data_IF_734627848698
#
_entry.id   IF_734627848698
#
_cell.length_a   1.000
_cell.length_b   1.000
_cell.length_c   1.000
_cell.angle_alpha   90.00
_cell.angle_beta   90.00
_cell.angle_gamma   90.00
#
_symmetry.space_group_name_H-M   'P 1'
#
loop_
_entity.id
_entity.type
_entity.pdbx_description
1 polymer ?
#
# COMPACT_ATOMS: atom_id res chain seq x y z
N UNK A 1 1.13 11.57 21.67
CA UNK A 1 1.09 10.64 21.12
C UNK A 1 2.72 9.99 21.74
N UNK A 2 2.31 8.88 22.02
CA UNK A 2 3.17 7.97 22.76
C UNK A 2 4.46 7.40 21.69
N UNK A 3 4.64 7.30 20.46
CA UNK A 3 5.78 7.32 19.69
C UNK A 3 6.11 8.58 18.66
N UNK A 4 6.05 9.89 19.35
CA UNK A 4 6.40 11.43 18.37
C UNK A 4 7.50 11.02 17.61
N UNK A 5 7.98 11.24 16.33
CA UNK A 5 8.93 11.05 15.36
C UNK A 5 9.72 9.64 15.13
N UNK A 6 8.61 8.79 15.46
CA UNK A 6 9.02 7.19 15.34
C UNK A 6 8.26 6.29 13.99
N UNK A 7 7.49 6.64 13.83
CA UNK A 7 6.53 5.97 12.53
C UNK A 7 5.20 6.67 12.22
N UNK A 8 5.65 8.33 11.90
CA UNK A 8 4.32 9.27 11.47
C UNK A 8 4.48 9.70 10.01
N UNK A 9 5.40 9.39 9.22
CA UNK A 9 4.97 9.31 8.03
C UNK A 9 3.53 8.83 7.43
N UNK A 10 2.91 7.52 7.50
CA UNK A 10 2.54 6.85 6.91
C UNK A 10 1.31 7.02 7.87
N UNK A 11 -0.24 6.92 7.77
CA UNK A 11 -1.29 6.18 8.23
C UNK A 11 -1.97 5.13 7.42
N UNK A 12 -2.07 4.18 8.20
CA UNK A 12 -3.27 3.23 7.31
C UNK A 12 -4.70 3.06 7.85
N UNK A 13 -5.36 2.85 7.59
CA UNK A 13 -6.69 2.46 7.85
C UNK A 13 -6.97 1.26 6.86
N UNK A 14 -7.99 -0.10 7.72
CA UNK A 14 -8.68 -0.45 7.32
C UNK A 14 -10.05 -0.20 7.18
N UNK A 15 -10.66 0.47 6.27
CA UNK A 15 -11.92 1.01 6.53
C UNK A 15 -13.53 0.12 5.96
N UNK A 16 -14.56 -0.02 6.90
CA UNK A 16 -15.37 -0.85 6.47
C UNK A 16 -16.89 0.22 5.85
N UNK A 17 -17.23 0.16 5.34
CA UNK A 17 -18.84 1.48 4.67
C UNK A 17 -19.96 0.45 4.65
N UNK A 18 -20.85 0.69 5.46
CA UNK A 18 -21.88 -0.13 5.29
C UNK A 18 -22.96 0.46 4.28
N UNK A 19 -23.70 -0.51 3.78
CA UNK A 19 -24.97 0.09 2.69
C UNK A 19 -25.65 0.98 3.12
N UNK A 20 -25.33 1.65 1.84
CA UNK A 20 -26.14 3.61 2.09
C UNK A 20 -24.87 4.64 2.86
N UNK A 21 -23.81 3.78 3.44
CA UNK A 21 -22.63 4.58 3.86
C UNK A 21 -21.65 5.02 2.90
N UNK A 22 -20.76 5.82 3.57
CA UNK A 22 -19.96 6.81 2.09
C UNK A 22 -19.66 8.45 3.20
N UNK A 23 -18.63 8.85 2.12
CA UNK A 23 -18.50 10.39 2.73
C UNK A 23 -18.02 11.17 1.50
N UNK A 24 -18.33 12.23 1.69
CA UNK A 24 -18.31 13.41 0.98
C UNK A 24 -16.92 14.33 0.99
N UNK A 25 -16.60 14.03 1.61
CA UNK A 25 -15.23 14.75 2.03
C UNK A 25 -14.45 14.01 2.82
N UNK A 26 -13.71 12.64 2.99
CA UNK A 26 -13.05 11.66 3.32
C UNK A 26 -12.09 12.73 4.34
N UNK A 27 -10.85 13.34 3.08
CA UNK A 27 -9.26 13.63 3.23
C UNK A 27 -9.75 15.28 4.06
N UNK A 28 -9.09 15.80 5.22
CA UNK A 28 -9.18 16.58 6.14
C UNK A 28 -7.84 17.62 5.74
N UNK A 29 -6.97 16.57 5.71
CA UNK A 29 -5.10 17.12 4.99
C UNK A 29 -5.47 17.51 3.78
N UNK A 30 -5.19 18.87 3.26
CA UNK A 30 -5.11 19.24 1.92
C UNK A 30 -3.66 19.30 1.23
N UNK A 31 -2.45 18.52 2.22
CA UNK A 31 -1.14 18.09 1.96
C UNK A 31 -1.12 16.45 2.46
N UNK A 32 -2.28 15.78 1.97
CA UNK A 32 -2.59 14.38 2.12
C UNK A 32 -2.86 13.70 1.14
N UNK A 33 -1.81 12.94 0.55
CA UNK A 33 -2.11 11.83 -0.75
C UNK A 33 -2.57 10.80 -0.21
N UNK A 34 -3.18 10.11 -0.87
CA UNK A 34 -4.17 8.50 -0.51
C UNK A 34 -3.89 7.68 -1.76
N UNK A 35 -3.48 6.46 -0.91
CA UNK A 35 -3.69 5.08 -1.91
C UNK A 35 -5.25 4.28 -1.77
N UNK A 36 -5.70 4.05 -2.23
CA UNK A 36 -7.38 3.14 -1.97
C UNK A 36 -6.96 1.67 -2.49
N UNK A 37 -6.69 0.65 -1.76
CA UNK A 37 -6.82 -0.98 -2.45
C UNK A 37 -8.18 -1.54 -1.47
N UNK A 38 -9.03 -1.73 -2.70
CA UNK A 38 -10.28 -2.46 -2.39
C UNK A 38 -10.37 -3.82 -1.90
N UNK A 39 -10.65 -4.29 -1.01
CA UNK A 39 -10.50 -5.50 0.04
C UNK A 39 -11.29 -6.58 -0.64
N UNK A 40 -12.90 -6.07 -0.23
CA UNK A 40 -14.12 -6.26 -0.48
C UNK A 40 -15.14 -5.68 -0.78
N UNK A 41 -16.17 -6.14 -1.45
CA UNK A 41 -17.49 -5.62 -1.76
C UNK A 41 -17.53 -4.77 -2.74
N UNK A 42 -18.26 -3.58 -3.45
CA UNK A 42 -18.80 -2.72 -4.19
C UNK A 42 -19.04 -1.65 -3.71
N UNK A 43 -18.49 -0.82 -4.62
CA UNK A 43 -18.39 0.93 -4.00
C UNK A 43 -18.40 1.62 -5.13
N UNK A 44 -18.58 3.19 -4.93
CA UNK A 44 -18.16 4.06 -5.61
C UNK A 44 -17.31 4.78 -5.70
N UNK A 45 -16.13 5.26 -6.39
CA UNK A 45 -15.38 6.41 -6.03
C UNK A 45 -15.20 7.43 -6.94
N UNK A 46 -15.65 8.86 -6.45
CA UNK A 46 -15.65 9.30 -7.26
C UNK A 46 -13.93 10.93 -7.09
N UNK A 47 -13.42 10.75 -7.48
CA UNK A 47 -12.38 11.64 -8.10
C UNK A 47 -12.25 12.96 -9.10
N UNK A 48 -12.53 14.34 -8.59
CA UNK A 48 -12.18 15.99 -8.93
C UNK A 48 -13.42 15.49 -10.16
N UNK A 49 -14.42 14.89 -9.83
CA UNK A 49 -15.92 14.88 -10.39
C UNK A 49 -15.95 13.68 -11.53
N UNK A 50 -14.88 12.74 -11.36
CA UNK A 50 -14.92 11.31 -12.31
C UNK A 50 -14.94 10.55 -11.24
N UNK A 51 -16.47 9.58 -11.53
CA UNK A 51 -16.81 8.47 -10.83
C UNK A 51 -16.25 6.98 -11.44
N UNK A 52 -15.89 6.55 -10.69
CA UNK A 52 -15.10 5.16 -10.90
C UNK A 52 -15.73 3.73 -9.91
N UNK A 53 -16.55 2.84 -10.48
CA UNK A 53 -16.51 1.57 -9.50
C UNK A 53 -15.74 1.14 -9.48
N UNK A 54 -15.25 0.99 -7.70
CA UNK A 54 -14.44 -0.03 -7.31
C UNK A 54 -15.56 -1.68 -6.70
N UNK A 55 -14.41 -2.32 -6.84
CA UNK A 55 -14.14 -3.73 -6.66
C UNK A 55 -12.96 -4.15 -5.83
N UNK A 56 -13.53 -5.71 -5.49
CA UNK A 56 -12.14 -6.23 -4.77
C UNK A 56 -10.99 -6.21 -5.73
N UNK A 57 -9.62 -5.53 -5.31
CA UNK A 57 -8.90 -5.30 -6.45
C UNK A 57 -8.71 -4.03 -6.91
N UNK A 58 -9.64 -3.04 -6.91
CA UNK A 58 -9.28 -1.82 -7.40
C UNK A 58 -8.17 -1.31 -6.56
N UNK A 59 -7.44 -0.41 -7.05
CA UNK A 59 -6.35 0.48 -6.62
C UNK A 59 -6.26 1.73 -7.23
N UNK A 60 -6.22 2.57 -6.34
CA UNK A 60 -6.48 4.41 -6.70
C UNK A 60 -5.88 4.52 -6.01
N UNK A 61 -4.71 5.86 -6.86
CA UNK A 61 -4.14 6.86 -5.92
C UNK A 61 -4.92 8.36 -6.26
N UNK A 62 -4.82 9.00 -5.17
CA UNK A 62 -5.15 10.03 -4.94
C UNK A 62 -4.56 11.14 -4.60
N UNK A 63 -3.75 12.23 -5.49
CA UNK A 63 -2.77 13.09 -5.23
C UNK A 63 -3.15 14.06 -3.75
N UNK A 64 -2.50 15.01 -3.34
CA UNK A 64 -2.26 15.68 -2.93
C UNK A 64 -3.69 16.85 -2.73
N UNK A 65 -4.36 17.22 -1.74
CA UNK A 65 -5.45 18.48 -2.27
C UNK A 65 -6.25 17.70 -3.76
N UNK A 66 -6.82 16.85 -3.81
CA UNK A 66 -7.72 16.42 -4.49
C UNK A 66 -9.11 15.95 -4.10
N UNK A 67 -10.07 16.69 -4.77
CA UNK A 67 -11.24 16.06 -4.34
C UNK A 67 -11.89 15.03 -4.38
N UNK A 68 -12.21 14.06 -3.76
CA UNK A 68 -12.77 12.70 -3.64
C UNK A 68 -13.92 12.36 -2.87
N UNK A 69 -14.63 11.31 -3.12
CA UNK A 69 -15.78 10.61 -1.99
C UNK A 69 -15.93 9.10 -2.12
N UNK A 70 -16.28 8.38 -1.48
CA UNK A 70 -16.61 7.12 -1.49
C UNK A 70 -17.94 7.24 -0.81
N UNK A 71 -18.63 5.97 -1.98
CA UNK A 71 -19.90 5.70 -1.62
C UNK A 71 -20.35 4.36 -1.45
N UNK A 72 -20.71 3.65 -0.59
CA UNK A 72 -21.48 2.37 -0.74
C UNK A 72 -22.99 2.42 -1.35
N UNK A 73 -23.11 2.60 -2.31
CA UNK A 73 -24.46 2.30 -3.18
C UNK A 73 -24.96 0.83 -2.84
N UNK A 74 -24.10 -0.36 -2.87
CA UNK A 74 -24.95 -1.55 -2.96
C UNK A 74 -25.75 -2.25 -1.53
N UNK A 75 -25.55 -3.55 -1.31
CA UNK A 75 -26.36 -4.02 0.02
C UNK A 75 -25.34 -4.75 0.92
N UNK A 76 -24.25 -5.02 0.40
CA UNK A 76 -23.17 -5.69 0.69
C UNK A 76 -22.05 -4.51 1.38
N UNK A 77 -21.65 -4.30 2.50
CA UNK A 77 -19.86 -3.87 2.85
C UNK A 77 -19.23 -3.58 1.57
N UNK A 78 -18.89 -2.79 1.86
CA UNK A 78 -17.53 -2.11 0.95
C UNK A 78 -16.46 -2.16 2.34
N UNK A 79 -15.37 -3.14 2.11
CA UNK A 79 -14.22 -2.53 2.67
C UNK A 79 -12.70 -2.60 1.92
N UNK A 80 -11.99 -1.25 2.26
CA UNK A 80 -10.68 -1.03 1.51
C UNK A 80 -9.90 -0.63 2.36
N UNK A 81 -8.61 -1.10 1.88
CA UNK A 81 -7.56 -0.46 2.46
C UNK A 81 -7.06 1.49 2.69
N UNK A 82 -7.08 2.31 3.42
CA UNK A 82 -6.38 3.71 2.69
C UNK A 82 -4.99 4.08 3.87
N UNK A 83 -4.40 3.79 2.44
CA UNK A 83 -2.79 4.78 3.13
C UNK A 83 -3.03 6.05 2.84
N UNK A 84 -2.42 6.62 3.43
CA UNK A 84 -2.18 8.28 3.67
C UNK A 84 -0.26 8.76 4.04
N UNK A 85 -0.08 9.18 3.25
CA UNK A 85 1.25 10.21 3.28
C UNK A 85 1.04 11.92 2.86
N UNK A 86 1.98 12.59 4.17
CA UNK A 86 1.61 13.98 3.50
C UNK A 86 2.70 13.84 2.35
N UNK A 87 2.55 14.56 1.40
CA UNK A 87 3.10 14.71 -0.07
C UNK A 87 4.31 15.40 0.13
N UNK A 88 5.31 15.15 -0.07
CA UNK A 88 6.75 15.72 0.00
C UNK A 88 7.33 16.08 -1.26
N UNK A 89 6.68 17.85 -2.06
CA UNK A 89 7.11 18.32 -3.62
C UNK A 89 8.66 18.33 -3.47
N UNK A 90 9.02 18.45 -4.82
CA UNK A 90 10.42 18.16 -5.58
C UNK A 90 10.49 19.56 -6.41
N UNK A 91 11.62 20.55 -6.12
CA UNK A 91 11.57 21.47 -7.24
C UNK A 91 11.71 21.07 -8.57
N UNK A 92 10.82 21.91 -9.68
CA UNK A 92 10.84 21.26 -11.36
C UNK A 92 10.28 20.15 -11.15
N UNK A 93 9.46 19.28 -10.35
CA UNK A 93 8.73 17.97 -10.36
C UNK A 93 7.45 18.80 -10.40
N UNK A 94 6.53 18.15 -11.36
CA UNK A 94 4.74 18.39 -10.68
C UNK A 94 4.71 17.32 -10.16
N UNK A 95 3.35 17.48 -9.38
CA UNK A 95 2.79 16.50 -8.71
C UNK A 95 1.88 15.76 -9.77
N UNK A 96 1.43 14.36 -8.75
CA UNK A 96 1.33 13.28 -9.93
C UNK A 96 -0.07 13.34 -10.02
N UNK A 97 -0.50 12.74 -10.86
CA UNK A 97 -1.87 12.98 -11.30
C UNK A 97 -2.49 11.83 -10.95
N UNK A 98 -4.26 11.77 -10.39
CA UNK A 98 -4.77 10.52 -9.63
C UNK A 98 -5.01 9.56 -11.05
N UNK A 99 -5.20 8.36 -10.77
CA UNK A 99 -5.77 7.01 -11.32
C UNK A 99 -6.10 6.64 -10.81
N UNK A 100 -7.04 5.37 -11.43
CA UNK A 100 -7.61 3.63 -11.01
C UNK A 100 -7.25 2.58 -11.90
N UNK A 101 -6.77 1.97 -11.65
CA UNK A 101 -7.03 0.96 -12.04
C UNK A 101 -6.83 -0.67 -11.02
N UNK A 102 -6.52 -1.89 -11.37
CA UNK A 102 -6.76 -3.00 -10.67
C UNK A 102 -5.76 -3.53 -10.88
N UNK A 103 -5.29 -4.41 -8.97
CA UNK A 103 -4.22 -5.36 -9.23
C UNK A 103 -4.19 -6.60 -10.72
N UNK A 104 -5.40 -7.19 -10.48
CA UNK A 104 -5.44 -8.25 -12.02
C UNK A 104 -4.88 -7.66 -13.14
N UNK A 105 -5.17 -6.10 -13.08
CA UNK A 105 -4.41 -5.61 -14.58
C UNK A 105 -3.25 -5.01 -15.06
N UNK A 106 -2.25 -5.49 -14.24
CA UNK A 106 -0.76 -5.12 -14.16
C UNK A 106 -0.04 -6.50 -13.94
N UNK A 107 0.63 -6.94 -14.54
CA UNK A 107 1.50 -8.03 -14.70
C UNK A 107 3.09 -8.00 -13.80
N UNK A 108 3.10 -9.01 -12.73
CA UNK A 108 4.05 -9.03 -11.59
C UNK A 108 5.13 -8.73 -12.36
N UNK A 109 6.27 -7.65 -11.93
CA UNK A 109 7.53 -7.36 -12.39
C UNK A 109 8.56 -8.56 -11.04
N UNK A 110 9.12 -10.09 -11.80
CA UNK A 110 9.90 -10.89 -11.03
C UNK A 110 11.06 -10.34 -10.55
N UNK A 111 11.14 -10.81 -9.56
CA UNK A 111 12.46 -10.05 -8.82
C UNK A 111 13.75 -11.37 -8.97
N UNK A 112 15.22 -10.31 -9.70
CA UNK A 112 16.24 -10.99 -9.98
C UNK A 112 16.16 -12.43 -9.35
N UNK A 113 16.88 -13.67 -9.90
CA UNK A 113 17.41 -15.03 -9.66
C UNK A 113 16.18 -15.57 -8.70
N UNK A 114 15.18 -15.56 -8.35
CA UNK A 114 14.42 -15.93 -7.55
C UNK A 114 13.11 -17.14 -8.28
N UNK A 115 12.32 -16.38 -9.52
CA UNK A 115 11.17 -17.14 -10.50
C UNK A 115 10.20 -17.39 -9.89
N UNK A 116 10.09 -17.32 -8.09
CA UNK A 116 9.02 -17.68 -7.48
C UNK A 116 8.24 -16.09 -6.89
N UNK A 117 9.12 -15.26 -6.82
CA UNK A 117 8.86 -13.85 -6.32
C UNK A 117 8.69 -12.66 -7.18
N UNK A 118 7.75 -12.03 -7.10
CA UNK A 118 7.18 -10.89 -7.98
C UNK A 118 6.79 -9.63 -6.88
N UNK A 119 6.44 -8.45 -7.72
CA UNK A 119 6.42 -7.49 -7.05
C UNK A 119 5.46 -6.74 -8.40
N UNK A 120 3.62 -6.82 -8.27
CA UNK A 120 2.92 -5.87 -8.98
C UNK A 120 3.03 -4.38 -8.26
N UNK A 121 3.79 -3.37 -9.59
CA UNK A 121 3.84 -2.38 -9.50
C UNK A 121 2.73 -1.26 -9.94
N UNK A 122 2.09 -0.57 -9.43
CA UNK A 122 1.26 0.63 -9.89
C UNK A 122 1.91 1.85 -10.69
N UNK A 123 2.90 2.50 -10.58
CA UNK A 123 3.76 3.28 -10.75
C UNK A 123 4.79 2.92 -11.36
N UNK A 124 5.28 3.81 -12.58
CA UNK A 124 6.59 3.68 -12.70
C UNK A 124 8.27 3.87 -11.81
N UNK A 125 8.66 3.00 -11.55
CA UNK A 125 9.39 3.13 -10.33
C UNK A 125 10.25 4.35 -10.86
N UNK A 126 10.45 4.45 -12.05
CA UNK A 126 11.20 6.37 -12.65
C UNK A 126 10.37 7.26 -12.50
N UNK A 127 9.05 7.21 -12.26
CA UNK A 127 8.11 8.96 -11.95
C UNK A 127 8.75 9.35 -10.41
N UNK A 128 9.41 10.76 -10.56
CA UNK A 128 10.11 11.54 -9.69
C UNK A 128 8.94 11.84 -9.40
N UNK A 129 7.70 11.86 -9.45
CA UNK A 129 6.34 13.09 -8.76
C UNK A 129 5.99 12.13 -7.70
N UNK A 130 5.86 10.77 -7.88
CA UNK A 130 5.96 9.66 -6.76
C UNK A 130 6.88 9.95 -5.79
N UNK A 131 6.71 10.42 -4.23
CA UNK A 131 7.02 10.11 -3.32
C UNK A 131 7.13 8.68 -2.14
N UNK A 132 5.82 7.91 -2.68
CA UNK A 132 5.81 6.62 -2.27
C UNK A 132 5.10 5.72 -3.32
N UNK A 133 5.46 4.61 -2.62
CA UNK A 133 5.29 3.07 -3.32
C UNK A 133 3.88 2.61 -2.57
N UNK A 134 2.95 1.99 -3.08
CA UNK A 134 2.22 0.98 -2.51
C UNK A 134 1.55 0.31 -3.30
N UNK A 135 2.77 -0.89 -3.51
CA UNK A 135 3.07 -2.26 -4.30
C UNK A 135 1.82 -3.61 -3.78
N UNK A 136 2.15 -4.48 -4.25
CA UNK A 136 1.71 -6.05 -4.17
C UNK A 136 3.02 -7.19 -4.58
N UNK A 137 3.23 -7.65 -3.38
CA UNK A 137 4.76 -8.35 -2.96
C UNK A 137 3.90 -9.84 -3.43
N UNK A 138 4.08 -10.82 -4.21
CA UNK A 138 3.40 -12.04 -4.33
C UNK A 138 5.07 -13.06 -4.29
N UNK A 139 4.30 -14.25 -3.63
CA UNK A 139 5.50 -15.48 -3.68
C UNK A 139 4.88 -16.63 -4.42
N UNK A 140 4.93 -17.31 -4.69
CA UNK A 140 4.12 -18.53 -5.49
C UNK A 140 4.32 -19.41 -4.15
N UNK A 141 4.25 -20.69 -4.36
CA UNK A 141 4.07 -22.17 -3.19
C UNK A 141 5.64 -22.05 -3.51
N UNK A 142 6.59 -22.15 -2.57
CA UNK A 142 8.05 -22.18 -1.93
C UNK A 142 8.97 -21.36 -2.36
N UNK A 143 8.01 -20.24 -2.56
CA UNK A 143 8.80 -18.65 -2.81
C UNK A 143 9.36 -18.51 -1.31
N UNK A 144 10.69 -17.63 -1.89
CA UNK A 144 11.48 -17.20 -0.61
C UNK A 144 12.14 -15.42 -0.93
N UNK A 145 12.59 -15.16 -0.12
CA UNK A 145 13.38 -14.14 -0.13
C UNK A 145 14.60 -14.50 0.63
N UNK A 146 15.78 -15.07 -0.61
CA UNK A 146 17.00 -15.83 0.02
C UNK A 146 17.85 -15.07 0.94
N UNK A 147 17.82 -13.50 0.86
CA UNK A 147 18.76 -13.10 1.70
C UNK A 147 17.96 -12.13 2.76
N UNK A 148 18.35 -11.92 4.08
CA UNK A 148 18.09 -10.76 4.70
C UNK A 148 18.51 -9.45 4.47
N UNK A 149 16.96 -8.43 3.45
CA UNK A 149 17.24 -7.57 2.92
C UNK A 149 17.27 -6.57 4.41
N UNK A 150 17.68 -5.40 3.79
CA UNK A 150 17.80 -4.54 4.85
C UNK A 150 17.61 -3.16 3.89
N UNK A 151 17.11 -1.96 4.04
CA UNK A 151 16.70 -1.06 3.51
C UNK A 151 16.41 0.65 4.49
N UNK A 152 16.46 1.65 3.97
CA UNK A 152 16.23 2.83 5.02
C UNK A 152 14.77 2.58 5.46
N UNK A 153 14.23 2.85 3.88
CA UNK A 153 12.57 2.76 4.05
C UNK A 153 12.15 2.27 5.20
N UNK A 154 11.22 2.95 6.53
CA UNK A 154 10.12 2.32 7.34
C UNK A 154 9.47 2.14 6.31
N UNK A 155 8.36 0.65 6.36
CA UNK A 155 7.41 0.34 5.75
C UNK A 155 6.44 -0.17 6.57
N UNK A 156 4.90 -0.08 5.64
CA UNK A 156 4.41 -1.30 6.83
C UNK A 156 3.53 -2.53 5.38
N UNK A 157 3.43 -3.76 5.72
CA UNK A 157 3.26 -4.75 5.37
C UNK A 157 1.78 -5.26 5.57
N UNK A 158 0.72 -5.53 5.28
CA UNK A 158 -0.47 -6.01 5.22
C UNK A 158 -0.90 -7.28 4.43
N UNK A 159 -0.84 -8.62 5.21
CA UNK A 159 -1.20 -9.93 4.57
C UNK A 159 -2.55 -10.10 4.08
N UNK A 160 -2.43 -9.96 2.79
CA UNK A 160 -3.86 -10.38 1.71
C UNK A 160 -4.32 -11.53 1.56
N UNK A 161 -3.06 -12.40 1.51
CA UNK A 161 -3.40 -13.71 0.82
C UNK A 161 -2.70 -14.88 1.53
N UNK A 162 -2.77 -15.91 1.52
CA UNK A 162 -1.62 -17.21 1.86
C UNK A 162 -1.09 -16.82 3.22
N UNK A 163 -0.46 -17.85 3.61
CA UNK A 163 0.97 -17.79 5.00
C UNK A 163 2.14 -17.83 4.64
N UNK A 164 2.75 -17.45 5.58
CA UNK A 164 4.49 -17.33 5.44
C UNK A 164 5.08 -17.76 6.87
N UNK A 165 5.81 -17.69 7.15
CA UNK A 165 7.37 -17.50 7.81
C UNK A 165 7.44 -16.46 7.45
N UNK A 166 7.95 -15.06 8.49
CA UNK A 166 8.56 -14.08 7.98
C UNK A 166 9.69 -14.02 8.96
N UNK A 167 10.97 -13.60 8.71
CA UNK A 167 12.18 -12.90 9.85
C UNK A 167 11.81 -11.22 9.73
N UNK A 168 11.64 -10.86 10.72
CA UNK A 168 11.46 -9.70 11.70
C UNK A 168 12.84 -9.98 12.62
N UNK A 169 14.05 -9.00 11.87
CA UNK A 169 15.49 -8.42 12.44
C UNK A 169 15.51 -10.04 12.92
N UNK A 170 15.65 -10.48 13.97
CA UNK A 170 16.55 -11.62 14.60
C UNK A 170 15.57 -12.74 14.67
N UNK A 171 14.16 -12.56 14.73
CA UNK A 171 12.70 -13.97 15.07
C UNK A 171 11.79 -14.10 13.94
N UNK A 172 11.52 -15.23 13.31
CA UNK A 172 11.12 -15.93 12.24
C UNK A 172 9.49 -16.08 13.61
N UNK A 173 8.59 -15.28 12.96
CA UNK A 173 7.07 -15.33 13.01
C UNK A 173 6.06 -15.99 11.88
N UNK A 174 5.09 -16.56 12.03
CA UNK A 174 4.36 -17.20 11.34
C UNK A 174 3.26 -15.42 11.23
N UNK A 175 2.78 -15.71 10.05
CA UNK A 175 1.77 -14.75 9.03
C UNK A 175 0.73 -14.79 8.35
N UNK A 176 -0.18 -15.08 8.31
CA UNK A 176 -1.38 -15.20 7.37
C UNK A 176 -2.49 -13.76 7.40
N UNK A 177 -3.66 -13.63 6.20
CA UNK A 177 -4.20 -12.86 6.09
C UNK A 177 -4.73 -12.37 7.07
N UNK A 178 -4.44 -10.40 6.90
CA UNK A 178 -4.89 -9.65 8.08
C UNK A 178 -4.50 -9.20 9.09
N UNK A 179 -3.00 -10.08 9.39
CA UNK A 179 -1.70 -9.59 10.05
C UNK A 179 -1.10 -8.26 9.13
N UNK A 180 -0.51 -8.00 10.23
CA UNK A 180 0.54 -6.14 9.67
C UNK A 180 1.68 -6.01 10.87
N UNK A 181 2.29 -6.03 9.61
CA UNK A 181 3.93 -5.86 9.92
C UNK A 181 4.25 -4.32 9.74
N UNK A 182 5.30 -4.07 10.92
CA UNK A 182 6.11 -2.61 10.64
C UNK A 182 7.66 -2.90 10.85
N UNK A 183 7.98 -2.70 9.62
CA UNK A 183 9.17 -2.30 9.84
C UNK A 183 10.20 -0.63 9.97
N UNK A 184 11.00 -1.20 10.65
CA UNK A 184 11.99 0.41 11.05
C UNK A 184 13.02 -0.12 10.29
N UNK A 185 13.43 1.16 9.95
CA UNK A 185 14.58 1.80 8.72
C UNK A 185 15.62 0.65 9.67
N UNK A 186 16.44 -0.47 8.50
CA UNK A 186 17.29 -1.12 8.35
C UNK A 186 17.23 -2.73 9.38
N UNK A 187 16.04 -2.96 9.76
CA UNK A 187 15.42 -3.86 10.40
C UNK A 187 15.30 -5.17 9.08
N UNK A 188 16.19 -6.09 9.41
CA UNK A 188 16.39 -7.44 8.06
C UNK A 188 15.15 -8.30 8.23
N UNK A 189 14.84 -8.38 6.79
CA UNK A 189 13.70 -9.26 6.09
C UNK A 189 14.16 -10.21 5.52
N UNK A 190 13.51 -11.38 5.60
CA UNK A 190 13.26 -12.50 5.12
C UNK A 190 11.49 -13.28 4.82
N UNK A 191 11.83 -13.79 4.19
CA UNK A 191 10.23 -14.56 4.14
C UNK A 191 10.16 -16.16 3.00
N UNK A 192 9.28 -16.76 3.76
CA UNK A 192 8.94 -18.28 3.53
C UNK A 192 7.94 -18.43 3.20
N UNK A 193 6.94 -18.55 1.74
CA UNK A 193 5.81 -18.89 1.43
C UNK A 193 5.58 -20.16 2.41
N UNK A 194 4.33 -20.36 3.19
CA UNK A 194 4.08 -21.85 3.59
C UNK A 194 2.23 -22.71 3.18
N UNK A 195 2.03 -21.88 2.60
CA UNK A 195 0.54 -22.33 2.16
C UNK A 195 0.86 -22.81 0.34
N UNK A 196 0.16 -23.34 -0.09
CA UNK A 196 0.07 -24.23 -1.49
C UNK A 196 -0.83 -23.47 -2.27
N UNK A 197 -1.41 -22.53 -2.15
CA UNK A 197 -1.44 -21.15 -2.41
C UNK A 197 -0.55 -19.80 -2.85
N UNK A 198 -0.94 -19.01 -3.47
CA UNK A 198 0.03 -17.51 -3.41
C UNK A 198 0.20 -16.86 -1.99
N UNK A 199 1.32 -16.31 -2.02
CA UNK A 199 1.06 -15.63 -0.06
C UNK A 199 1.57 -14.58 -1.17
N UNK A 200 0.24 -13.40 -0.51
CA UNK A 200 0.75 -11.44 -0.99
C UNK A 200 0.59 -11.14 0.35
N UNK A 201 1.12 -9.50 0.17
CA UNK A 201 0.98 -8.35 1.34
C UNK A 201 1.16 -7.09 0.26
N UNK A 202 0.17 -6.21 0.59
CA UNK A 202 0.31 -5.10 0.65
C UNK A 202 1.30 -4.70 1.25
N UNK A 203 2.57 -3.64 0.29
CA UNK A 203 3.58 -3.03 0.85
C UNK A 203 3.59 -1.60 0.21
N UNK A 204 3.33 -1.04 1.37
CA UNK A 204 4.25 0.55 0.99
C UNK A 204 5.19 1.36 1.41
N UNK A 205 5.89 2.26 1.24
CA UNK A 205 7.18 3.25 1.39
C UNK A 205 7.41 3.96 0.66
N UNK A 206 8.12 4.78 1.40
CA UNK A 206 8.66 6.52 1.24
C UNK A 206 9.79 6.39 -0.29
N UNK A 207 9.38 6.86 -1.21
CA UNK A 207 10.62 6.77 -1.97
C UNK A 207 11.27 8.37 -2.86
N UNK A 208 12.19 8.54 -3.77
CA UNK A 208 12.10 9.48 -4.77
C UNK A 208 12.07 10.50 -4.23
N UNK A 209 13.03 10.93 -2.65
CA UNK A 209 13.27 12.21 -1.75
C UNK A 209 13.92 11.99 -0.93
N UNK A 210 15.12 13.16 -0.09
CA UNK A 210 16.26 12.59 0.64
C UNK A 210 15.42 12.31 2.09
N UNK A 211 15.79 11.70 2.70
CA UNK A 211 15.78 11.07 3.85
C UNK A 211 15.81 13.14 5.17
N UNK A 212 14.82 13.33 5.45
CA UNK A 212 14.69 14.20 6.94
C UNK A 212 16.16 14.43 7.61
N UNK A 213 16.70 15.88 7.43
CA UNK A 213 18.35 16.00 8.51
C UNK A 213 17.65 16.26 9.63
N UNK A 214 16.31 16.25 9.61
CA UNK A 214 15.81 17.07 11.34
C UNK A 214 14.47 16.56 11.67
N UNK A 215 14.34 15.69 13.04
CA UNK A 215 12.83 15.76 13.68
C UNK A 215 11.91 16.65 13.46
N UNK A 216 10.80 15.97 13.04
CA UNK A 216 9.92 16.80 12.63
C UNK A 216 9.08 17.60 13.90
#
# INVERSE_FOLDING_TARGET
RPMTGFAETFAQYAVEVAPGGGSDAPEPDPGAEAVLLTARGDGWLTIDGITHNIGPGSYAYIPPGTQWRVENRGDAPLGFHWIRKRYQPAPGVAPPTAFVTRDQDHAPTPMPITGKWATTRFVDPTDMAHDMHVNIVTFQPGGRIPFAETHNMEHGLYVLEGTARYLLNTDWVEVGPGDFMWLRAFCPQACIATGDGPFRYLLYKDMNRHPDLVLP
#
